data_IF_136084526556
#
_entry.id   IF_136084526556
#
_cell.length_a   1.000
_cell.length_b   1.000
_cell.length_c   1.000
_cell.angle_alpha   90.00
_cell.angle_beta   90.00
_cell.angle_gamma   90.00
#
_symmetry.space_group_name_H-M   'P 1'
#
loop_
_entity.id
_entity.type
_entity.pdbx_description
1 polymer ?
#
# COMPACT_ATOMS: atom_id res chain seq x y z
N UNK A 1 2.70 13.01 -10.21
CA UNK A 1 2.14 13.54 -8.69
C UNK A 1 1.02 12.17 -7.84
N UNK A 2 0.25 11.67 -8.99
CA UNK A 2 -0.52 10.75 -8.16
C UNK A 2 -0.12 9.16 -7.37
N UNK A 3 1.24 8.71 -8.10
CA UNK A 3 1.86 8.04 -7.57
C UNK A 3 2.25 8.15 -6.03
N UNK A 4 2.50 8.88 -5.30
CA UNK A 4 2.59 8.93 -3.91
C UNK A 4 1.16 8.23 -3.10
N UNK A 5 0.11 8.11 -3.51
CA UNK A 5 -1.34 8.24 -3.13
C UNK A 5 -1.43 6.79 -3.04
N UNK A 6 -0.75 5.93 -4.53
CA UNK A 6 -0.59 4.69 -4.49
C UNK A 6 0.33 4.64 -3.47
N UNK A 7 1.18 4.67 -3.06
CA UNK A 7 2.75 4.19 -1.69
C UNK A 7 1.55 4.07 -0.50
N UNK A 8 1.20 4.87 -0.19
CA UNK A 8 0.36 5.46 0.82
C UNK A 8 -0.50 4.40 1.04
N UNK A 9 -1.71 3.83 -0.03
CA UNK A 9 -2.53 3.72 -0.01
C UNK A 9 -2.19 1.75 0.08
N UNK A 10 -1.00 1.35 -0.72
CA UNK A 10 -0.63 0.19 -0.79
C UNK A 10 -0.17 -0.27 1.02
N UNK A 11 0.81 0.84 1.56
CA UNK A 11 1.18 1.01 3.22
C UNK A 11 -0.22 0.37 4.08
N UNK A 12 -1.10 1.43 3.55
CA UNK A 12 -2.26 1.31 4.42
C UNK A 12 -3.11 0.04 4.63
N UNK A 13 -3.08 -0.83 3.22
CA UNK A 13 -3.60 -1.86 3.02
C UNK A 13 -2.90 -3.06 3.73
N UNK A 14 -1.87 -2.99 3.42
CA UNK A 14 -0.54 -4.02 3.86
C UNK A 14 -0.44 -3.61 5.32
N UNK A 15 -0.33 -2.65 6.05
CA UNK A 15 -0.79 -2.75 7.20
C UNK A 15 -2.19 -3.55 8.24
N UNK A 16 -3.14 -2.80 7.82
CA UNK A 16 -4.36 -3.39 7.64
C UNK A 16 -4.89 -5.02 7.80
N UNK A 17 -3.73 -5.91 6.40
CA UNK A 17 -3.65 -6.99 6.40
C UNK A 17 -2.76 -7.83 7.20
N UNK A 18 -1.71 -7.23 7.82
CA UNK A 18 -0.82 -7.64 8.82
C UNK A 18 -1.62 -7.40 10.41
N UNK A 19 -2.16 -6.55 10.91
CA UNK A 19 -3.30 -6.45 11.50
C UNK A 19 -4.29 -7.79 11.87
N UNK A 20 -4.62 -7.99 10.41
CA UNK A 20 -5.74 -8.73 10.41
C UNK A 20 -5.24 -10.42 10.67
N UNK A 21 -3.70 -10.55 9.86
CA UNK A 21 -3.46 -12.10 9.95
C UNK A 21 -2.16 -12.80 10.67
N UNK A 22 -1.17 -11.11 10.84
CA UNK A 22 0.01 -11.71 11.67
C UNK A 22 -0.75 -11.82 12.92
N UNK A 23 0.19 -12.84 14.12
CA UNK A 23 0.95 -12.65 14.92
C UNK A 23 1.58 -11.53 15.94
N UNK A 24 1.87 -10.67 15.51
CA UNK A 24 2.51 -9.56 15.94
C UNK A 24 1.64 -8.10 15.65
N UNK A 25 0.73 -8.14 14.75
CA UNK A 25 -0.06 -7.22 14.08
C UNK A 25 -0.68 -6.12 15.25
N UNK A 26 -0.63 -6.50 16.58
CA UNK A 26 -1.37 -6.10 17.16
C UNK A 26 -0.31 -5.07 17.96
N UNK A 27 1.06 -5.32 17.88
CA UNK A 27 2.26 -4.26 18.60
C UNK A 27 1.74 -2.73 18.06
N UNK A 28 1.78 -2.00 18.95
CA UNK A 28 1.53 -0.88 18.75
C UNK A 28 3.42 -0.29 18.21
N UNK A 29 4.41 -1.02 18.26
CA UNK A 29 5.49 -1.22 17.09
C UNK A 29 5.29 -0.66 15.55
N UNK A 30 4.32 -1.92 15.20
CA UNK A 30 4.19 -1.78 14.05
C UNK A 30 2.87 -0.35 13.36
N UNK A 31 2.49 -0.27 14.35
CA UNK A 31 1.50 0.85 13.73
C UNK A 31 2.24 2.04 14.02
N UNK A 32 3.71 2.57 14.66
CA UNK A 32 4.56 3.18 14.75
C UNK A 32 4.95 3.12 13.41
N UNK A 33 5.74 1.90 13.01
CA UNK A 33 6.20 2.00 11.97
C UNK A 33 5.59 1.82 10.28
N UNK A 34 4.80 2.13 10.29
CA UNK A 34 3.78 2.24 9.16
C UNK A 34 3.36 3.74 9.09
N UNK A 35 3.68 4.02 9.86
CA UNK A 35 2.43 5.77 10.31
C UNK A 35 3.96 6.54 10.01
N UNK A 36 5.08 5.79 10.41
CA UNK A 36 6.74 6.67 9.85
C UNK A 36 7.00 6.48 8.56
N UNK A 37 6.88 5.40 7.98
CA UNK A 37 7.03 5.35 6.73
C UNK A 37 6.04 6.00 5.59
N UNK A 38 4.91 6.57 6.04
CA UNK A 38 3.74 6.90 5.32
C UNK A 38 4.36 8.61 5.62
N UNK A 39 4.54 8.97 6.99
CA UNK A 39 4.91 10.76 6.84
C UNK A 39 6.37 10.60 5.91
N UNK A 40 7.51 9.84 5.66
CA UNK A 40 8.59 10.08 4.67
C UNK A 40 8.12 9.93 3.35
N UNK A 41 7.42 9.00 3.16
CA UNK A 41 6.50 9.45 1.66
C UNK A 41 6.50 10.77 1.40
N UNK A 42 5.35 11.30 2.74
CA UNK A 42 4.83 12.72 2.01
C UNK A 42 6.09 13.74 2.42
N UNK A 43 6.97 13.58 3.05
CA UNK A 43 7.96 15.05 3.21
C UNK A 43 9.05 14.66 2.02
N UNK A 44 9.44 13.07 1.39
CA UNK A 44 10.04 13.11 0.06
C UNK A 44 9.20 13.46 -0.96
N UNK A 45 7.87 13.75 -0.84
CA UNK A 45 6.87 14.11 -1.84
C UNK A 45 6.81 15.71 -1.84
N UNK A 46 6.83 16.13 -0.65
CA UNK A 46 7.10 17.72 -0.64
C UNK A 46 8.54 18.44 -0.89
N UNK A 47 9.75 17.54 -0.79
CA UNK A 47 11.12 17.69 -1.02
C UNK A 47 11.22 17.61 -2.42
N UNK A 48 11.24 16.61 -3.37
CA UNK A 48 10.60 16.60 -4.95
C UNK A 48 10.47 17.99 -5.24
N UNK A 49 9.32 18.47 -4.73
CA UNK A 49 8.18 19.35 -5.25
C UNK A 49 9.11 20.92 -4.98
N UNK A 50 9.94 21.11 -4.11
CA UNK A 50 10.56 22.24 -3.96
C UNK A 50 11.97 22.40 -4.37
N UNK A 51 12.70 20.85 -4.65
CA UNK A 51 13.64 20.94 -5.41
C UNK A 51 13.33 21.21 -6.98
N UNK A 52 12.48 20.71 -7.31
CA UNK A 52 11.95 21.09 -8.67
C UNK A 52 11.85 22.54 -9.17
N UNK A 53 10.54 23.28 -8.31
CA UNK A 53 10.51 24.56 -8.17
C UNK A 53 11.91 25.41 -7.96
N UNK A 54 12.89 24.50 -6.94
CA UNK A 54 14.11 25.30 -7.33
C UNK A 54 15.00 25.23 -8.42
N UNK A 55 15.03 24.26 -8.84
CA UNK A 55 16.08 24.00 -9.91
C UNK A 55 15.08 24.83 -11.39
N UNK A 56 13.95 25.43 -11.63
CA UNK A 56 13.58 26.34 -12.44
C UNK A 56 14.17 27.57 -12.25
N UNK A 57 14.18 28.27 -10.82
CA UNK A 57 14.76 29.60 -10.63
C UNK A 57 16.06 29.82 -10.91
N UNK A 58 16.76 28.86 -10.30
CA UNK A 58 18.14 28.41 -9.84
C UNK A 58 19.39 28.58 -11.42
N UNK A 59 19.99 29.14 -11.39
CA UNK A 59 20.71 28.26 -12.95
C UNK A 59 22.67 28.24 -12.13
N UNK A 60 22.71 28.48 -11.11
CA UNK A 60 23.83 28.52 -10.45
C UNK A 60 23.93 26.11 -10.28
N UNK A 61 25.17 26.24 -10.57
CA UNK A 61 25.36 25.04 -10.86
C UNK A 61 25.49 23.79 -9.75
N UNK A 62 25.95 24.94 -8.66
CA UNK A 62 26.39 24.18 -7.49
C UNK A 62 24.84 23.70 -6.68
N UNK A 63 24.13 24.78 -6.94
CA UNK A 63 22.87 24.39 -6.19
C UNK A 63 21.73 23.59 -7.01
N UNK A 64 22.12 22.94 -8.23
CA UNK A 64 21.66 22.20 -9.30
C UNK A 64 22.01 21.04 -8.79
N UNK A 65 23.34 20.87 -8.53
CA UNK A 65 23.83 19.72 -7.92
C UNK A 65 23.90 18.85 -6.49
N UNK A 66 23.10 19.91 -5.67
CA UNK A 66 23.04 19.57 -4.18
C UNK A 66 21.66 19.74 -4.40
N UNK A 67 20.61 20.25 -5.19
CA UNK A 67 19.23 19.40 -5.48
C UNK A 67 18.59 18.13 -5.81
N UNK A 68 19.69 17.85 -7.04
CA UNK A 68 20.18 16.65 -7.90
C UNK A 68 20.42 15.45 -6.35
N UNK A 69 21.39 15.52 -6.15
CA UNK A 69 21.46 14.84 -4.70
C UNK A 69 20.17 14.59 -3.89
N UNK A 70 19.82 15.96 -3.23
CA UNK A 70 18.03 15.87 -2.52
C UNK A 70 16.96 14.52 -3.57
N UNK A 71 16.98 14.70 -4.79
CA UNK A 71 15.93 13.92 -5.45
C UNK A 71 16.05 12.75 -5.59
N UNK A 72 17.78 12.57 -5.47
CA UNK A 72 17.67 11.10 -5.78
C UNK A 72 17.92 10.09 -4.49
N UNK A 73 18.30 10.92 -3.35
CA UNK A 73 17.82 10.78 -2.36
C UNK A 73 16.24 10.60 -1.91
N UNK A 74 15.52 11.32 -1.97
CA UNK A 74 14.05 10.86 -2.22
C UNK A 74 13.86 10.00 -3.19
N UNK A 75 14.08 9.77 -4.09
CA UNK A 75 13.74 8.61 -5.15
C UNK A 75 14.58 7.03 -4.32
N UNK A 76 14.89 7.09 -4.06
CA UNK A 76 15.97 6.00 -3.34
C UNK A 76 14.78 5.17 -2.24
N UNK A 77 14.28 6.65 -1.25
CA UNK A 77 13.85 6.07 -0.34
C UNK A 77 12.47 5.80 -0.73
N UNK A 78 12.04 6.66 -1.19
CA UNK A 78 10.79 5.62 -2.22
C UNK A 78 10.62 4.45 -2.59
N UNK A 79 11.59 4.06 -3.23
CA UNK A 79 11.85 2.51 -3.90
C UNK A 79 11.61 1.96 -2.66
N UNK A 80 12.80 2.03 -1.43
CA UNK A 80 12.77 1.00 -0.59
C UNK A 80 11.16 1.15 0.19
N UNK A 81 10.49 2.06 0.06
CA UNK A 81 9.04 2.41 0.79
C UNK A 81 8.05 1.25 -0.35
N UNK A 82 8.59 1.39 -1.72
CA UNK A 82 7.83 0.68 -2.57
C UNK A 82 8.07 -0.80 -2.38
N UNK A 83 8.97 -1.72 -1.57
CA UNK A 83 9.41 -3.01 -1.30
C UNK A 83 8.58 -3.08 0.12
N UNK A 84 8.59 -2.38 0.72
CA UNK A 84 7.74 -2.60 2.55
C UNK A 84 6.56 -3.61 2.21
N UNK A 85 5.86 -3.34 0.93
CA UNK A 85 4.62 -4.00 0.85
C UNK A 85 5.31 -5.93 0.69
N UNK A 86 6.05 -5.80 0.21
CA UNK A 86 6.83 -7.03 -0.38
C UNK A 86 7.11 -7.61 0.38
N UNK A 87 8.34 -7.18 1.25
CA UNK A 87 9.08 -7.53 2.60
C UNK A 87 8.29 -7.84 3.68
N UNK A 88 7.06 -7.23 3.94
CA UNK A 88 6.03 -7.60 4.93
C UNK A 88 5.35 -8.75 4.87
N UNK A 89 4.77 -8.66 3.60
CA UNK A 89 3.96 -9.66 3.22
C UNK A 89 4.74 -11.35 3.17
N UNK A 90 6.03 -10.85 2.80
CA UNK A 90 7.07 -12.39 3.02
C UNK A 90 7.55 -12.85 4.47
N UNK A 91 7.80 -11.75 4.62
CA UNK A 91 8.10 -12.27 6.49
C UNK A 91 6.75 -12.69 7.33
N UNK A 92 5.83 -12.20 7.02
CA UNK A 92 4.41 -13.15 7.80
C UNK A 92 4.38 -14.36 7.18
N UNK A 93 4.79 -14.66 5.90
CA UNK A 93 4.55 -15.85 4.94
C UNK A 93 5.58 -16.72 6.02
N UNK A 94 6.76 -16.29 6.29
CA UNK A 94 7.87 -17.42 7.61
C UNK A 94 8.01 -17.20 9.03
N UNK A 95 6.88 -16.30 9.29
CA UNK A 95 6.98 -16.18 10.95
C UNK A 95 5.49 -16.39 11.31
N UNK A 96 5.08 -17.47 10.35
CA UNK A 96 3.50 -17.91 10.85
C UNK A 96 2.26 -17.32 10.38
N UNK A 97 1.00 -17.71 10.34
CA UNK A 97 -0.11 -17.19 10.42
C UNK A 97 -1.02 -17.11 11.60
N UNK A 98 -1.51 -16.56 12.16
CA UNK A 98 -1.91 -16.67 13.72
C UNK A 98 -2.96 -18.01 13.69
N UNK A 99 -3.67 -18.33 12.79
CA UNK A 99 -4.88 -19.11 12.99
C UNK A 99 -5.31 -19.86 11.43
N UNK A 100 -4.61 -21.24 11.65
CA UNK A 100 -5.23 -21.88 10.20
C UNK A 100 -6.61 -22.59 10.08
N UNK A 101 -7.12 -22.62 11.27
CA UNK A 101 -8.50 -23.37 11.10
C UNK A 101 -9.41 -21.97 10.76
N UNK A 102 -9.45 -21.30 11.51
CA UNK A 102 -10.74 -19.91 11.23
C UNK A 102 -10.55 -20.22 8.91
N UNK A 103 -9.47 -20.18 8.50
CA UNK A 103 -9.15 -19.91 7.54
C UNK A 103 -9.64 -20.91 6.37
N UNK A 104 -10.53 -22.01 7.01
CA UNK A 104 -10.99 -22.85 5.80
C UNK A 104 -12.21 -22.14 4.76
N UNK A 105 -12.63 -21.65 5.40
CA UNK A 105 -14.15 -20.60 4.50
C UNK A 105 -13.69 -19.75 4.05
N UNK A 106 -12.42 -18.86 4.36
CA UNK A 106 -11.90 -17.46 4.13
C UNK A 106 -10.70 -17.77 3.02
N UNK A 107 -9.94 -18.78 3.18
CA UNK A 107 -8.77 -19.08 2.61
C UNK A 107 -8.20 -18.84 0.83
N UNK A 108 -8.82 -18.77 0.24
CA UNK A 108 -9.79 -18.08 -1.19
C UNK A 108 -9.36 -16.63 -1.07
N UNK A 109 -9.99 -16.09 -0.01
CA UNK A 109 -10.03 -14.43 -0.02
C UNK A 109 -8.38 -13.60 0.62
N UNK A 110 -8.30 -15.06 1.28
CA UNK A 110 -6.67 -14.12 2.36
C UNK A 110 -5.86 -14.71 1.21
N UNK A 111 -5.57 -15.76 0.35
CA UNK A 111 -4.76 -15.48 -1.04
C UNK A 111 -4.84 -14.77 -1.47
N UNK A 112 -5.99 -14.05 -1.84
CA UNK A 112 -6.36 -13.03 -3.31
C UNK A 112 -5.79 -11.55 -2.41
N UNK A 113 -6.18 -11.30 -1.41
CA UNK A 113 -5.84 -9.93 -0.46
C UNK A 113 -4.19 -9.81 -0.69
N UNK A 114 -3.68 -11.26 -0.27
CA UNK A 114 -2.30 -11.56 -0.12
C UNK A 114 -1.81 -10.92 -1.96
N UNK A 115 -2.04 -11.79 -2.75
CA UNK A 115 -1.71 -11.75 -4.21
C UNK A 115 -1.93 -10.46 -4.76
N UNK A 116 -3.09 -9.53 -4.52
CA UNK A 116 -3.46 -8.54 -4.76
C UNK A 116 -2.17 -7.75 -4.30
N UNK A 117 -1.91 -7.29 -2.88
CA UNK A 117 -0.38 -6.85 -2.38
C UNK A 117 0.69 -7.19 -3.02
N UNK A 118 1.04 -7.98 -3.20
CA UNK A 118 2.48 -8.59 -3.61
C UNK A 118 2.63 -7.72 -5.18
N UNK A 119 1.55 -8.50 -5.77
CA UNK A 119 1.32 -7.86 -7.11
C UNK A 119 1.33 -6.41 -7.35
N UNK A 120 0.47 -5.32 -6.34
CA UNK A 120 0.43 -4.28 -6.51
C UNK A 120 2.10 -3.65 -5.56
N UNK A 121 2.08 -4.46 -4.77
CA UNK A 121 3.77 -4.20 -4.63
C UNK A 121 4.91 -4.03 -5.27
N UNK A 122 4.79 -5.18 -5.70
CA UNK A 122 6.42 -5.31 -7.32
C UNK A 122 5.72 -4.30 -8.24
N UNK A 123 4.76 -4.20 -9.11
CA UNK A 123 4.79 -3.24 -9.74
C UNK A 123 4.83 -1.73 -9.30
N UNK A 124 4.78 -1.07 -8.29
CA UNK A 124 4.94 -0.19 -7.48
C UNK A 124 6.56 0.02 -7.56
N UNK A 125 7.24 -0.82 -7.47
CA UNK A 125 9.23 -1.15 -6.72
C UNK A 125 9.31 -1.37 -8.29
N UNK A 126 8.97 -1.84 -9.18
CA UNK A 126 9.53 -1.69 -10.59
C UNK A 126 8.94 -0.37 -10.96
N UNK A 127 8.49 0.13 -10.79
CA UNK A 127 8.36 1.76 -11.59
C UNK A 127 8.68 2.39 -10.97
N UNK A 128 9.15 2.48 -9.24
CA UNK A 128 10.09 3.21 -8.70
C UNK A 128 11.31 3.45 -9.21
N UNK A 129 12.15 2.02 -9.23
CA UNK A 129 13.50 1.50 -9.16
C UNK A 129 13.32 2.04 -10.81
N UNK A 130 12.83 1.76 -12.06
CA UNK A 130 13.25 2.27 -12.69
C UNK A 130 13.09 4.07 -12.99
N UNK A 131 12.55 5.06 -12.33
CA UNK A 131 12.98 6.38 -11.64
C UNK A 131 13.81 6.37 -11.00
N UNK A 132 14.50 5.65 -9.59
CA UNK A 132 15.43 5.81 -9.78
C UNK A 132 16.48 5.82 -10.70
N UNK A 133 16.60 4.48 -11.32
CA UNK A 133 17.36 4.27 -12.63
C UNK A 133 17.63 4.93 -13.27
N UNK A 134 16.68 5.87 -14.09
CA UNK A 134 16.72 6.96 -14.49
C UNK A 134 17.32 8.19 -14.25
N UNK A 135 17.06 8.15 -13.23
CA UNK A 135 17.94 9.66 -12.37
C UNK A 135 19.61 9.53 -12.26
N UNK A 136 20.08 8.37 -11.65
CA UNK A 136 21.38 7.70 -11.15
C UNK A 136 21.73 8.38 -12.77
N UNK A 137 21.29 7.45 -13.59
CA UNK A 137 21.69 7.13 -15.13
C UNK A 137 21.83 8.42 -16.27
N UNK A 138 21.60 9.97 -14.83
CA UNK A 138 21.69 11.12 -16.18
C UNK A 138 22.54 11.25 -16.49
N UNK A 139 22.72 11.29 -18.15
CA UNK A 139 24.14 11.29 -18.98
C UNK A 139 23.76 12.95 -19.47
N UNK A 140 24.99 13.75 -20.11
CA UNK A 140 25.52 14.84 -20.61
C UNK A 140 24.48 15.19 -21.88
N UNK A 141 23.98 16.17 -22.15
CA UNK A 141 23.02 16.14 -23.63
C UNK A 141 23.88 15.61 -24.96
N UNK A 142 22.96 14.95 -25.59
CA UNK A 142 23.21 14.27 -26.71
C UNK A 142 23.37 12.43 -26.43
N UNK A 143 23.23 11.89 -25.50
CA UNK A 143 23.94 10.43 -25.35
C UNK A 143 22.72 9.86 -24.93
N UNK A 144 21.09 10.05 -25.23
CA UNK A 144 20.40 9.52 -25.16
C UNK A 144 19.80 7.68 -24.87
N UNK A 145 19.64 7.63 -23.80
CA UNK A 145 19.76 6.31 -23.36
C UNK A 145 18.30 5.66 -23.69
N UNK A 146 18.23 4.06 -23.91
CA UNK A 146 16.87 3.43 -24.03
C UNK A 146 15.68 3.76 -23.55
N UNK A 147 15.88 4.44 -22.14
CA UNK A 147 15.04 4.78 -21.27
C UNK A 147 14.39 6.08 -21.70
N UNK A 148 14.97 6.88 -22.21
CA UNK A 148 14.85 8.09 -22.42
C UNK A 148 13.09 8.02 -24.17
N UNK A 149 13.60 6.85 -24.79
CA UNK A 149 12.15 6.18 -25.36
C UNK A 149 10.88 6.75 -25.19
N UNK A 150 9.90 7.45 -26.13
CA UNK A 150 8.32 7.24 -26.05
C UNK A 150 8.00 5.58 -25.10
N UNK A 151 8.06 5.21 -25.90
CA UNK A 151 7.49 3.40 -25.37
C UNK A 151 7.96 3.38 -24.14
N UNK A 152 9.33 3.93 -23.39
CA UNK A 152 9.81 3.10 -22.04
C UNK A 152 9.41 4.28 -21.04
N UNK A 153 8.95 5.58 -20.97
CA UNK A 153 7.60 6.41 -21.03
C UNK A 153 6.25 6.01 -20.62
N UNK A 154 5.95 5.81 -21.81
CA UNK A 154 3.91 5.48 -21.31
C UNK A 154 4.48 4.03 -20.87
N UNK A 155 4.83 2.79 -21.05
CA UNK A 155 5.09 1.16 -20.33
C UNK A 155 5.57 1.53 -19.29
N UNK A 156 6.56 2.26 -18.81
CA UNK A 156 6.80 1.92 -17.15
C UNK A 156 6.36 3.27 -16.41
N UNK A 157 6.08 4.31 -17.14
CA UNK A 157 5.69 5.57 -16.08
C UNK A 157 3.83 5.17 -15.88
N UNK A 158 3.35 5.87 -17.31
CA UNK A 158 1.79 5.93 -16.85
C UNK A 158 1.13 4.93 -16.91
N UNK A 159 1.44 3.41 -17.65
CA UNK A 159 0.87 2.09 -17.92
C UNK A 159 0.84 1.04 -16.53
N UNK A 160 2.20 1.47 -16.15
CA UNK A 160 2.02 0.52 -14.62
C UNK A 160 1.47 1.46 -13.59
N UNK A 161 1.32 2.72 -13.64
CA UNK A 161 0.30 3.80 -12.58
C UNK A 161 -1.38 3.13 -13.28
N UNK A 162 -1.23 3.10 -14.27
CA UNK A 162 -3.15 2.68 -14.59
C UNK A 162 -3.26 1.95 -14.41
N UNK A 163 -2.51 0.93 -14.29
CA UNK A 163 -2.35 -0.96 -14.35
C UNK A 163 -3.00 -1.09 -12.36
N UNK A 164 -1.87 -0.52 -11.55
CA UNK A 164 -2.04 -0.69 -10.12
C UNK A 164 -3.39 0.00 -10.06
N UNK A 165 -3.92 1.09 -10.04
CA UNK A 165 -4.95 2.40 -9.62
C UNK A 165 -6.35 1.01 -10.07
N UNK A 166 -6.33 0.50 -11.49
CA UNK A 166 -7.35 -0.62 -11.65
C UNK A 166 -7.46 -2.12 -10.70
N UNK A 167 -6.37 -2.25 -10.32
CA UNK A 167 -6.36 -3.41 -9.32
C UNK A 167 -6.53 -3.09 -8.29
N UNK A 168 -6.34 -1.69 -7.19
CA UNK A 168 -6.43 -1.33 -6.13
C UNK A 168 -8.24 -0.98 -5.91
N UNK A 169 -8.98 -0.16 -7.42
CA UNK A 169 -10.02 -0.21 -7.49
C UNK A 169 -11.10 -1.40 -7.99
N UNK A 170 -10.42 -2.80 -8.75
CA UNK A 170 -11.16 -3.31 -8.34
C UNK A 170 -11.47 -4.09 -7.39
N UNK A 171 -10.28 -4.23 -6.52
CA UNK A 171 -10.25 -4.84 -5.50
C UNK A 171 -11.35 -4.18 -4.13
N UNK A 172 -11.56 -3.23 -4.00
CA UNK A 172 -12.37 -1.85 -3.22
C UNK A 172 -13.90 -2.79 -3.74
N UNK A 173 -14.21 -2.71 -5.52
CA UNK A 173 -15.75 -2.87 -6.17
C UNK A 173 -15.81 -4.38 -5.73
N UNK A 174 -15.20 -5.17 -5.79
CA UNK A 174 -15.10 -6.65 -4.99
C UNK A 174 -15.78 -6.79 -3.69
N UNK A 175 -15.18 -6.33 -2.87
CA UNK A 175 -15.52 -6.12 -1.48
C UNK A 175 -14.56 -6.39 -0.83
N UNK A 176 -13.53 -7.08 -1.32
CA UNK A 176 -12.24 -8.05 -0.82
C UNK A 176 -11.86 -7.76 0.44
N UNK A 177 -12.01 -6.37 1.15
CA UNK A 177 -11.19 -5.14 1.91
C UNK A 177 -12.92 -5.00 2.96
N UNK A 178 -13.91 -5.20 1.94
CA UNK A 178 -15.08 -4.98 2.68
C UNK A 178 -14.97 -5.09 4.47
N UNK A 179 -15.25 -4.50 5.41
CA UNK A 179 -15.32 -5.13 6.70
C UNK A 179 -16.59 -6.30 7.03
N UNK A 180 -16.11 -7.03 6.70
CA UNK A 180 -16.97 -8.64 7.43
C UNK A 180 -16.50 -8.48 9.10
N UNK A 181 -17.22 -8.52 9.96
CA UNK A 181 -17.31 -8.53 11.29
C UNK A 181 -16.41 -9.30 12.48
N UNK A 182 -15.36 -9.80 11.26
CA UNK A 182 -14.63 -11.12 11.50
C UNK A 182 -13.32 -10.96 12.80
N UNK A 183 -13.17 -10.16 13.40
CA UNK A 183 -12.11 -10.20 14.88
C UNK A 183 -12.71 -9.22 15.68
N UNK A 184 -13.65 -9.24 16.02
CA UNK A 184 -14.14 -8.82 17.60
C UNK A 184 -14.79 -10.20 18.28
N UNK A 185 -13.41 -10.98 18.91
CA UNK A 185 -13.27 -12.09 19.73
C UNK A 185 -12.42 -13.09 19.49
N UNK A 186 -11.58 -12.57 20.31
CA UNK A 186 -10.58 -13.37 21.46
C UNK A 186 -9.78 -12.52 22.63
N UNK A 187 -10.76 -12.33 24.25
CA UNK A 187 -10.18 -11.92 24.88
C UNK A 187 -9.28 -13.35 25.07
N UNK A 188 -8.47 -13.28 25.89
CA UNK A 188 -8.11 -14.40 26.97
C UNK A 188 -8.58 -14.39 28.12
N UNK A 189 -9.92 -15.42 28.10
CA UNK A 189 -11.13 -15.40 28.94
C UNK A 189 -12.01 -16.30 28.33
N UNK A 190 -11.88 -17.43 28.26
CA UNK A 190 -12.89 -18.42 27.63
C UNK A 190 -14.58 -17.85 27.15
N UNK A 191 -14.97 -17.09 26.51
CA UNK A 191 -16.15 -16.45 26.25
C UNK A 191 -16.58 -16.32 24.67
N UNK A 192 -17.50 -17.41 23.92
CA UNK A 192 -17.69 -16.87 23.05
C UNK A 192 -18.28 -15.38 22.50
N UNK A 193 -17.72 -14.98 21.82
CA UNK A 193 -18.08 -13.37 21.37
C UNK A 193 -19.76 -13.74 20.65
N UNK A 194 -20.66 -13.35 21.48
CA UNK A 194 -21.98 -13.00 21.08
C UNK A 194 -21.82 -12.26 19.68
N UNK A 195 -22.34 -12.67 18.44
CA UNK A 195 -22.30 -11.93 17.32
C UNK A 195 -23.06 -11.51 17.36
N UNK A 196 -23.25 -9.70 17.53
CA UNK A 196 -24.68 -9.12 17.66
C UNK A 196 -24.52 -8.71 16.44
N UNK A 197 -25.61 -9.07 15.44
CA UNK A 197 -26.17 -9.28 14.30
C UNK A 197 -26.98 -7.50 14.54
N UNK A 198 -26.69 -6.91 13.66
CA UNK A 198 -27.44 -5.55 13.53
C UNK A 198 -28.68 -5.63 13.34
N UNK A 199 -29.22 -7.19 12.70
CA UNK A 199 -30.47 -7.37 12.08
C UNK A 199 -31.31 -7.49 13.63
N UNK A 200 -30.71 -8.06 14.70
CA UNK A 200 -31.82 -8.24 15.88
C UNK A 200 -32.22 -6.66 16.87
N UNK A 201 -31.79 -5.55 15.77
CA UNK A 201 -32.50 -4.52 16.61
C UNK A 201 -33.39 -3.73 16.03
N UNK A 202 -33.58 -4.33 14.59
CA UNK A 202 -35.24 -4.16 13.64
C UNK A 202 -36.10 -5.02 14.65
N UNK A 203 -36.99 -4.54 14.99
CA UNK A 203 -38.77 -5.17 15.52
C UNK A 203 -38.95 -6.07 14.20
N UNK A 204 -38.91 -7.46 14.43
CA UNK A 204 -40.14 -8.34 13.70
C UNK A 204 -40.96 -8.06 13.39
N UNK A 205 -41.72 -8.36 12.19
CA UNK A 205 -43.00 -7.60 11.55
C UNK A 205 -43.79 -8.30 12.56
N UNK A 206 -43.66 -9.64 13.17
CA UNK A 206 -44.53 -10.35 14.08
C UNK A 206 -44.27 -9.71 15.69
N UNK A 207 -43.52 -8.80 16.37
CA UNK A 207 -43.77 -8.04 17.42
C UNK A 207 -44.59 -7.04 16.84
N UNK A 208 -44.74 -6.32 16.06
CA UNK A 208 -45.04 -5.32 15.60
C UNK A 208 -46.47 -5.06 15.21
N UNK A 209 -47.06 -6.09 14.78
CA UNK A 209 -48.22 -6.59 14.63
C UNK A 209 -49.02 -6.94 15.22
N UNK A 210 -48.51 -8.07 16.19
CA UNK A 210 -49.30 -9.45 16.84
C UNK A 210 -49.40 -10.38 16.15
N UNK A 211 -49.47 -11.71 16.32
CA UNK A 211 -50.12 -12.99 15.82
C UNK A 211 -51.32 -12.79 15.87
N UNK A 212 -52.33 -12.25 14.58
CA UNK A 212 -53.69 -12.33 14.86
C UNK A 212 -53.37 -14.09 14.23
N UNK A 213 -54.15 -14.58 14.72
CA UNK A 213 -54.55 -15.95 14.15
C UNK A 213 -56.16 -15.82 13.67
#
# INVERSE_FOLDING_TARGET
AGIALLYITNLILTRRWVRDYAIFGYRTLVKGFFRFWAAVVIICLVMAVVVSVNRYFTHDEAILQECRNVVLVASAVLTLVALLPVLTVGGVMMGGMEDREAVGREYARVRARRGLLVVTGVLLTVEAGFRLGVRVGDRPWGGEGWYHSRAAYYCLGYMLEVVVVWLLTGARVWGGFRTGEVYKGHWPGGGRPRVERWAEWVNTEGEVYGERG
#
